data_IF_474671996610
#
_entry.id   IF_474671996610
#
_cell.length_a   1.000
_cell.length_b   1.000
_cell.length_c   1.000
_cell.angle_alpha   90.00
_cell.angle_beta   90.00
_cell.angle_gamma   90.00
#
_symmetry.space_group_name_H-M   'P 1'
#
loop_
_entity.id
_entity.type
_entity.pdbx_description
1 polymer ?
#
# COMPACT_ATOMS: atom_id res chain seq x y z
N UNK A 1 5.70 24.70 -15.56
CA UNK A 1 5.79 23.85 -13.99
C UNK A 1 6.35 24.96 -13.29
N UNK A 2 5.03 24.94 -11.97
CA UNK A 2 5.71 25.88 -11.13
C UNK A 2 6.84 25.22 -9.93
N UNK A 3 7.69 26.14 -10.39
CA UNK A 3 8.72 26.19 -8.91
C UNK A 3 7.93 26.12 -7.94
N UNK A 4 7.36 25.22 -7.24
CA UNK A 4 7.01 24.69 -5.72
C UNK A 4 8.35 24.28 -4.88
N UNK A 5 8.51 24.90 -3.98
CA UNK A 5 9.40 24.47 -3.52
C UNK A 5 9.07 23.72 -2.62
N UNK A 6 9.13 22.33 -2.28
CA UNK A 6 8.85 21.18 -1.13
C UNK A 6 9.10 21.63 -0.01
N UNK A 7 8.36 21.97 0.75
CA UNK A 7 8.71 21.39 2.08
C UNK A 7 9.15 20.52 3.17
N UNK A 8 10.17 20.12 3.86
CA UNK A 8 11.06 19.12 4.62
C UNK A 8 9.78 19.22 5.64
N UNK A 9 9.62 17.43 5.53
CA UNK A 9 8.88 17.03 6.60
C UNK A 9 9.63 16.39 7.93
N UNK A 10 10.62 15.53 7.78
CA UNK A 10 11.36 15.23 8.71
C UNK A 10 13.19 15.32 8.25
N UNK A 11 13.90 15.56 8.95
CA UNK A 11 15.10 15.25 9.19
C UNK A 11 15.81 14.50 9.77
N UNK A 12 16.38 13.46 8.83
CA UNK A 12 17.01 12.26 9.23
C UNK A 12 18.72 12.89 10.20
N UNK A 13 19.05 12.79 10.90
CA UNK A 13 20.36 12.77 11.86
C UNK A 13 21.12 11.64 12.21
N UNK A 14 22.69 11.71 12.14
CA UNK A 14 23.34 10.75 12.62
C UNK A 14 24.19 11.76 13.47
N UNK A 15 24.06 11.96 15.22
CA UNK A 15 24.61 12.85 15.90
C UNK A 15 24.27 14.16 14.96
N UNK A 16 25.33 15.06 15.11
CA UNK A 16 25.04 16.63 14.62
C UNK A 16 24.80 16.64 12.76
N UNK A 17 25.25 15.34 12.22
CA UNK A 17 25.43 15.47 10.52
C UNK A 17 23.87 15.41 10.56
N UNK A 18 23.78 16.17 9.42
CA UNK A 18 22.19 15.77 9.18
C UNK A 18 22.50 14.77 7.90
N UNK A 19 21.54 13.78 7.62
CA UNK A 19 21.97 12.55 7.12
C UNK A 19 21.15 12.27 5.64
N UNK A 20 19.63 13.03 5.74
CA UNK A 20 18.32 13.04 4.77
C UNK A 20 17.34 13.78 5.23
N UNK A 21 16.84 14.45 4.13
CA UNK A 21 15.52 15.50 4.32
C UNK A 21 14.35 14.42 3.55
N UNK A 22 13.50 14.33 4.28
CA UNK A 22 12.10 14.17 3.68
C UNK A 22 10.83 15.30 3.34
N UNK A 23 11.01 15.56 2.11
CA UNK A 23 9.62 16.29 1.47
C UNK A 23 8.27 15.44 1.23
N UNK A 24 7.16 16.14 1.40
CA UNK A 24 5.80 15.71 1.24
C UNK A 24 4.74 16.66 1.92
N UNK A 25 3.57 15.87 1.39
CA UNK A 25 2.52 16.90 1.41
C UNK A 25 1.93 15.96 3.12
N UNK A 26 1.22 17.18 3.74
CA UNK A 26 0.16 16.16 5.18
C UNK A 26 -1.42 16.86 5.29
N UNK A 27 -1.72 15.92 4.70
CA UNK A 27 -3.42 16.24 4.82
C UNK A 27 -4.20 15.31 5.90
N UNK A 28 -5.21 15.87 6.82
CA UNK A 28 -6.18 15.84 7.71
C UNK A 28 -7.30 15.81 7.44
N UNK A 29 -8.07 15.48 6.88
CA UNK A 29 -9.91 15.53 6.51
C UNK A 29 -10.41 15.12 7.26
N UNK A 30 -12.04 15.65 7.35
CA UNK A 30 -12.76 15.19 8.19
C UNK A 30 -13.58 13.82 7.37
N UNK A 31 -14.51 13.11 7.73
CA UNK A 31 -15.04 12.10 6.53
C UNK A 31 -15.76 12.66 5.48
N UNK A 32 -16.48 14.06 5.44
CA UNK A 32 -16.99 13.92 4.60
C UNK A 32 -16.19 15.19 3.09
N UNK A 33 -14.38 15.31 4.26
CA UNK A 33 -13.54 15.79 2.85
C UNK A 33 -13.32 16.64 3.29
N UNK A 34 -13.33 17.91 4.12
CA UNK A 34 -13.48 18.59 4.65
C UNK A 34 -12.16 18.82 5.03
N UNK A 35 -10.74 19.43 4.84
CA UNK A 35 -9.26 19.45 5.51
C UNK A 35 -9.45 20.22 6.83
N UNK A 36 -9.15 19.75 7.75
CA UNK A 36 -9.14 20.31 8.85
C UNK A 36 -7.76 20.61 9.38
N UNK A 37 -6.39 20.14 8.63
CA UNK A 37 -5.10 20.19 9.11
C UNK A 37 -4.16 19.78 7.68
N UNK A 38 -3.40 20.71 6.94
CA UNK A 38 -2.78 20.35 5.95
C UNK A 38 -1.03 20.79 6.43
N UNK A 39 -0.24 20.56 5.80
CA UNK A 39 0.77 21.02 5.53
C UNK A 39 1.27 21.03 4.23
N UNK A 40 2.27 22.27 3.49
CA UNK A 40 2.60 21.75 2.19
C UNK A 40 1.50 21.87 1.16
N UNK A 41 0.93 22.15 -0.05
CA UNK A 41 -0.13 22.03 -1.31
C UNK A 41 -1.30 21.14 -0.90
N UNK A 42 -2.09 20.98 -0.27
CA UNK A 42 -3.04 19.92 -0.17
C UNK A 42 -3.82 19.19 -1.57
N UNK A 43 -3.87 20.16 -2.53
CA UNK A 43 -3.92 20.27 -4.18
C UNK A 43 -3.32 19.07 -4.73
N UNK A 44 -1.78 18.32 -4.20
CA UNK A 44 -0.77 18.38 -5.24
C UNK A 44 -1.44 16.80 -5.68
N UNK A 45 -0.90 16.50 -6.87
CA UNK A 45 -1.20 15.24 -7.14
C UNK A 45 -0.29 14.48 -7.36
N UNK A 46 -0.21 13.60 -6.25
CA UNK A 46 0.32 12.38 -6.49
C UNK A 46 -0.49 10.84 -6.64
N UNK A 47 0.74 9.88 -6.97
CA UNK A 47 0.23 8.54 -7.26
C UNK A 47 -0.10 7.93 -5.50
N UNK A 48 -0.76 7.73 -5.44
CA UNK A 48 -1.43 6.32 -4.53
C UNK A 48 -0.56 5.38 -4.28
N UNK A 49 0.04 4.82 -5.59
CA UNK A 49 1.05 3.48 -5.19
C UNK A 49 -0.19 2.25 -4.62
N UNK A 50 0.68 2.10 -3.25
CA UNK A 50 0.01 0.57 -2.48
C UNK A 50 -0.56 1.16 -1.37
N UNK A 51 -0.87 2.45 -1.67
CA UNK A 51 -1.95 3.07 -0.48
C UNK A 51 -3.54 2.80 -1.31
N UNK A 52 -3.56 2.60 -2.46
CA UNK A 52 -4.50 2.09 -3.32
C UNK A 52 -5.20 1.12 -3.39
N UNK A 53 -4.80 0.00 -2.77
CA UNK A 53 -5.41 -1.17 -2.07
C UNK A 53 -6.86 -1.55 -1.55
N UNK A 54 -6.70 -0.57 -0.67
CA UNK A 54 -8.34 -0.63 -0.08
C UNK A 54 -9.40 -0.06 -0.96
N UNK A 55 -8.80 1.16 -1.51
CA UNK A 55 -9.87 1.29 -2.35
C UNK A 55 -10.32 0.05 -4.00
N UNK A 56 -8.84 -0.12 -4.30
CA UNK A 56 -8.97 -1.58 -5.14
C UNK A 56 -9.92 -3.00 -5.00
N UNK A 57 -9.30 -3.19 -3.01
CA UNK A 57 -10.21 -4.36 -2.51
C UNK A 57 -11.70 -4.15 -2.46
N UNK A 58 -12.11 -2.85 -2.03
CA UNK A 58 -13.56 -2.00 -1.32
C UNK A 58 -14.00 -2.40 -3.19
N UNK A 59 -13.69 -1.96 -4.17
CA UNK A 59 -14.62 -2.20 -5.64
C UNK A 59 -15.37 -3.07 -5.86
N UNK A 60 -14.27 -4.28 -5.28
CA UNK A 60 -14.52 -5.89 -5.52
C UNK A 60 -15.40 -6.48 -4.61
N UNK A 61 -15.40 -6.08 -3.37
CA UNK A 61 -16.18 -6.48 -2.44
C UNK A 61 -17.59 -5.56 -2.55
N UNK A 62 -18.05 -4.51 -3.04
CA UNK A 62 -18.72 -3.78 -3.31
C UNK A 62 -20.11 -4.63 -4.50
N UNK A 63 -19.22 -5.63 -5.52
CA UNK A 63 -19.74 -6.06 -6.37
C UNK A 63 -19.96 -7.38 -6.02
N UNK A 64 -20.46 -8.00 -5.19
CA UNK A 64 -20.23 -9.35 -4.37
C UNK A 64 -19.40 -10.19 -4.35
N UNK A 65 -18.16 -9.68 -4.13
CA UNK A 65 -17.28 -10.57 -4.58
C UNK A 65 -16.71 -11.30 -2.99
N UNK A 66 -17.54 -11.34 -2.01
CA UNK A 66 -17.75 -12.04 -0.73
C UNK A 66 -18.05 -13.22 -1.24
N UNK A 67 -19.63 -13.09 -1.59
CA UNK A 67 -20.38 -14.42 -1.40
C UNK A 67 -20.04 -14.86 -3.21
N UNK A 68 -19.67 -14.20 -4.33
CA UNK A 68 -19.30 -15.06 -5.36
C UNK A 68 -17.60 -15.80 -5.24
N UNK A 69 -17.07 -14.98 -4.58
CA UNK A 69 -15.66 -15.61 -4.09
C UNK A 69 -15.98 -16.74 -3.21
N UNK A 70 -16.66 -16.93 -2.50
CA UNK A 70 -16.63 -17.33 -0.93
C UNK A 70 -15.63 -16.98 -0.16
N UNK A 71 -15.09 -15.28 -0.21
CA UNK A 71 -14.20 -14.99 0.27
C UNK A 71 -14.30 -14.99 2.16
N UNK A 72 -13.47 -15.31 3.06
CA UNK A 72 -13.55 -15.23 4.57
C UNK A 72 -12.76 -14.25 4.90
N UNK A 73 -12.51 -13.89 6.20
CA UNK A 73 -11.85 -12.44 6.36
C UNK A 73 -10.79 -11.94 6.55
N UNK A 74 -10.00 -13.63 6.23
CA UNK A 74 -8.52 -13.32 5.97
C UNK A 74 -8.12 -13.18 4.60
N UNK A 75 -9.10 -13.84 3.42
CA UNK A 75 -8.56 -13.31 2.19
C UNK A 75 -8.87 -11.85 2.26
N UNK A 76 -10.08 -11.16 2.75
CA UNK A 76 -10.20 -9.69 2.85
C UNK A 76 -8.83 -8.69 3.81
N UNK A 77 -8.66 -9.56 4.28
CA UNK A 77 -7.34 -9.18 4.81
C UNK A 77 -6.30 -8.92 4.08
N UNK A 78 -5.81 -9.76 3.31
CA UNK A 78 -4.88 -9.63 2.64
C UNK A 78 -4.94 -8.69 1.32
N UNK A 79 -5.93 -8.37 1.31
CA UNK A 79 -6.18 -7.17 0.12
C UNK A 79 -5.95 -6.21 0.29
N UNK A 80 -6.32 -5.41 1.26
CA UNK A 80 -5.94 -4.31 1.96
C UNK A 80 -4.43 -4.43 2.63
N UNK A 81 -3.53 -5.59 2.47
CA UNK A 81 -2.55 -5.64 3.03
C UNK A 81 -0.94 -5.02 2.23
N UNK A 82 -0.20 -4.57 2.76
CA UNK A 82 1.26 -4.57 1.99
C UNK A 82 2.16 -4.93 2.84
N UNK A 83 2.07 -6.35 3.36
CA UNK A 83 3.14 -7.23 4.42
C UNK A 83 4.08 -7.89 3.27
N UNK A 84 5.50 -7.49 4.04
CA UNK A 84 6.92 -8.07 3.34
C UNK A 84 6.46 -9.63 3.92
N UNK A 85 6.63 -10.74 3.05
CA UNK A 85 5.65 -12.13 3.13
C UNK A 85 6.77 -12.71 3.83
N UNK A 86 5.71 -13.20 4.77
CA UNK A 86 6.30 -14.79 5.63
C UNK A 86 5.61 -15.71 5.49
N UNK A 87 5.71 -16.81 5.91
CA UNK A 87 5.51 -18.28 5.64
C UNK A 87 3.44 -18.05 5.22
N UNK A 88 2.77 -17.63 6.28
CA UNK A 88 1.42 -17.23 6.90
C UNK A 88 1.21 -16.25 5.77
N UNK A 89 1.57 -15.35 4.83
CA UNK A 89 1.18 -14.25 3.43
C UNK A 89 1.48 -14.90 2.70
N UNK A 90 1.93 -16.53 2.59
CA UNK A 90 2.76 -17.01 1.21
C UNK A 90 0.88 -17.88 0.95
N UNK A 91 0.65 -18.34 2.15
CA UNK A 91 -0.48 -19.71 2.11
C UNK A 91 -2.00 -18.95 1.70
N UNK A 92 -2.06 -17.61 2.04
CA UNK A 92 -3.33 -17.36 1.72
C UNK A 92 -3.61 -16.40 0.65
N UNK A 93 -2.94 -15.80 -0.33
CA UNK A 93 -2.87 -15.58 -1.90
C UNK A 93 -3.02 -16.69 -2.44
N UNK A 94 -2.23 -17.60 -2.38
CA UNK A 94 -2.23 -19.08 -3.62
C UNK A 94 -3.69 -19.53 -2.92
N UNK A 95 -4.44 -19.70 -1.58
CA UNK A 95 -5.65 -20.41 -1.53
C UNK A 95 -6.97 -19.27 -2.36
N UNK A 96 -6.42 -17.81 -2.60
CA UNK A 96 -7.16 -16.62 -3.14
C UNK A 96 -7.50 -16.83 -4.02
N UNK A 97 -6.06 -17.08 -5.42
CA UNK A 97 -5.75 -17.17 -6.64
C UNK A 97 -6.73 -18.42 -6.96
N UNK A 98 -6.94 -19.73 -6.05
CA UNK A 98 -7.35 -20.57 -6.27
C UNK A 98 -9.03 -20.48 -6.35
N UNK A 99 -9.38 -19.67 -5.18
CA UNK A 99 -11.05 -19.22 -5.40
C UNK A 99 -11.34 -18.19 -6.37
N UNK A 100 -10.47 -17.08 -6.99
CA UNK A 100 -10.80 -17.03 -8.27
C UNK A 100 -10.42 -17.37 -9.63
N UNK A 101 -10.64 -18.13 -9.68
CA UNK A 101 -9.36 -19.12 -10.30
C UNK A 101 -8.58 -18.56 -11.38
N UNK A 102 -7.65 -17.89 -11.01
CA UNK A 102 -6.63 -17.17 -11.58
C UNK A 102 -5.04 -18.04 -11.10
N UNK A 103 -3.99 -18.49 -12.69
CA UNK A 103 -3.07 -19.20 -11.91
C UNK A 103 -2.00 -18.10 -11.74
N UNK A 104 -1.03 -19.28 -10.70
CA UNK A 104 0.16 -17.81 -10.92
C UNK A 104 0.98 -17.63 -11.89
N UNK A 105 1.06 -18.15 -13.10
CA UNK A 105 1.28 -17.73 -14.39
C UNK A 105 0.35 -16.54 -15.15
N UNK A 106 -0.38 -16.14 -14.68
CA UNK A 106 -1.31 -14.66 -14.92
C UNK A 106 -0.93 -13.87 -14.36
N UNK A 107 0.07 -14.10 -13.09
CA UNK A 107 0.51 -12.29 -12.34
C UNK A 107 1.75 -12.30 -13.43
N UNK A 108 1.73 -10.54 -13.63
CA UNK A 108 2.56 -9.75 -13.97
C UNK A 108 3.59 -9.57 -13.21
N UNK A 109 3.96 -10.26 -11.83
CA UNK A 109 5.13 -9.43 -11.48
C UNK A 109 5.70 -10.89 -11.03
N UNK A 110 7.09 -10.75 -11.23
CA UNK A 110 7.58 -12.00 -10.71
C UNK A 110 8.22 -12.25 -9.09
N UNK A 111 8.66 -13.32 -8.69
CA UNK A 111 8.68 -13.55 -7.51
C UNK A 111 9.74 -12.72 -6.67
N UNK A 112 9.57 -12.25 -5.73
CA UNK A 112 10.49 -11.76 -4.59
C UNK A 112 10.61 -12.80 -3.28
N UNK A 113 12.05 -12.49 -2.59
CA UNK A 113 12.25 -13.40 -2.00
C UNK A 113 11.97 -12.67 -0.79
N UNK A 114 11.26 -13.58 0.34
CA UNK A 114 10.44 -13.27 1.56
C UNK A 114 11.43 -12.37 2.42
N UNK A 115 11.17 -11.32 2.76
CA UNK A 115 12.01 -10.08 4.32
C UNK A 115 12.47 -11.22 4.96
N UNK A 116 13.62 -11.31 5.15
CA UNK A 116 14.26 -12.37 6.25
C UNK A 116 14.91 -13.65 5.79
N UNK A 117 14.82 -14.17 4.76
CA UNK A 117 16.14 -15.32 4.01
C UNK A 117 17.14 -14.36 4.33
N UNK A 118 18.01 -15.07 4.83
CA UNK A 118 19.58 -14.32 5.52
C UNK A 118 20.64 -14.14 3.92
N UNK A 119 20.02 -14.01 2.67
CA UNK A 119 20.44 -13.96 1.69
C UNK A 119 21.26 -12.58 0.87
N UNK A 120 22.26 -12.41 1.82
CA UNK A 120 23.53 -11.91 1.37
C UNK A 120 24.24 -12.92 1.10
N UNK A 121 24.50 -12.79 -0.37
CA UNK A 121 25.98 -13.53 -0.77
C UNK A 121 27.28 -13.26 0.17
#
# INVERSE_FOLDING_TARGET
MNDQIDIPLVERTRGELLVSVYYGTVIISDPVGNIIFHYDDPHRVVYLRSSAKALQALASLEHNGIEQYGLVPEDIAILYASHPGTDRHEKVPHKLLTKICIKESDLQYGTRPPSGSNGYP
#
